data_IF_349523276297
#
_entry.id   IF_349523276297
#
_cell.length_a   1.000
_cell.length_b   1.000
_cell.length_c   1.000
_cell.angle_alpha   90.00
_cell.angle_beta   90.00
_cell.angle_gamma   90.00
#
_symmetry.space_group_name_H-M   'P 1'
#
loop_
_entity.id
_entity.type
_entity.pdbx_description
1 polymer ?
#
# COMPACT_ATOMS: atom_id res chain seq x y z
N UNK A 1 13.91 -7.34 -12.86
CA UNK A 1 12.95 -7.46 -11.79
C UNK A 1 11.59 -8.17 -12.36
N UNK A 2 11.83 -7.70 -13.26
CA UNK A 2 10.65 -8.38 -14.30
C UNK A 2 10.99 -10.03 -14.11
N UNK A 3 11.71 -10.56 -14.85
CA UNK A 3 12.15 -12.24 -14.75
C UNK A 3 11.99 -12.54 -13.57
N UNK A 4 12.69 -11.76 -12.52
CA UNK A 4 12.05 -12.56 -10.87
C UNK A 4 10.16 -12.83 -10.62
N UNK A 5 10.13 -11.34 -11.17
CA UNK A 5 8.17 -12.05 -10.96
C UNK A 5 7.61 -12.94 -11.79
N UNK A 6 8.38 -13.34 -13.16
CA UNK A 6 7.83 -13.87 -14.05
C UNK A 6 8.09 -15.54 -13.46
N UNK A 7 9.14 -15.95 -12.80
CA UNK A 7 9.78 -17.16 -12.01
C UNK A 7 8.58 -17.46 -10.99
N UNK A 8 8.58 -16.12 -10.02
CA UNK A 8 7.73 -16.25 -9.19
C UNK A 8 6.12 -16.26 -9.47
N UNK A 9 5.46 -16.19 -10.39
CA UNK A 9 4.09 -15.76 -11.14
C UNK A 9 2.91 -16.68 -10.19
N UNK A 10 3.44 -17.45 -9.56
CA UNK A 10 2.73 -18.53 -9.27
C UNK A 10 2.01 -18.21 -7.98
N UNK A 11 2.87 -17.58 -7.00
CA UNK A 11 2.50 -16.98 -6.21
C UNK A 11 2.22 -15.26 -5.98
N UNK A 12 2.09 -14.68 -7.13
CA UNK A 12 1.60 -13.61 -7.37
C UNK A 12 0.16 -13.43 -7.65
N UNK A 13 -0.74 -13.00 -7.14
CA UNK A 13 -2.10 -12.87 -7.58
C UNK A 13 -2.20 -11.68 -8.94
N UNK A 14 -1.93 -10.06 -8.10
CA UNK A 14 -1.40 -9.36 -9.29
C UNK A 14 -0.24 -8.80 -8.90
N UNK A 15 0.00 -7.62 -10.05
CA UNK A 15 1.02 -6.36 -9.71
C UNK A 15 0.04 -5.18 -10.26
N UNK A 16 0.96 -4.06 -8.89
CA UNK A 16 0.32 -2.71 -9.38
C UNK A 16 1.63 -1.94 -9.95
N UNK A 17 1.41 -1.29 -10.62
CA UNK A 17 2.31 -0.49 -11.02
C UNK A 17 1.68 1.06 -12.05
N UNK A 18 3.01 1.99 -11.98
CA UNK A 18 2.74 3.57 -12.26
C UNK A 18 2.74 3.76 -13.52
N UNK A 19 1.46 4.86 -14.17
CA UNK A 19 1.71 4.51 -15.64
C UNK A 19 2.60 5.85 -16.14
N UNK A 20 3.39 6.13 -15.41
CA UNK A 20 4.62 7.33 -15.19
C UNK A 20 4.87 8.26 -16.78
N UNK A 21 3.05 8.99 -16.57
CA UNK A 21 2.50 10.11 -17.00
C UNK A 21 3.18 11.45 -16.27
N UNK A 22 3.18 12.45 -17.04
CA UNK A 22 3.36 13.19 -16.11
C UNK A 22 1.78 14.04 -15.81
N UNK A 23 0.88 13.45 -16.58
CA UNK A 23 -0.66 13.69 -16.09
C UNK A 23 -1.15 12.63 -14.92
N UNK A 24 -0.28 11.77 -14.51
CA UNK A 24 -0.78 10.26 -14.20
C UNK A 24 -1.09 10.90 -12.48
N UNK A 25 -2.05 10.15 -11.88
CA UNK A 25 -2.99 10.24 -10.63
C UNK A 25 -1.81 9.49 -9.39
N UNK A 26 -0.81 9.33 -9.94
CA UNK A 26 -0.50 8.37 -8.76
C UNK A 26 0.62 9.02 -7.60
N UNK A 27 0.00 8.29 -6.34
CA UNK A 27 0.84 8.81 -5.21
C UNK A 27 2.15 9.18 -4.93
N UNK A 28 2.96 8.78 -5.81
CA UNK A 28 4.59 8.37 -5.54
C UNK A 28 5.12 9.31 -6.30
N UNK A 29 6.03 10.27 -6.09
CA UNK A 29 7.11 11.08 -6.91
C UNK A 29 8.28 10.47 -7.56
N UNK A 30 9.29 10.99 -8.34
CA UNK A 30 10.13 10.57 -8.56
C UNK A 30 11.07 8.44 -9.09
N UNK A 31 9.39 8.09 -9.69
CA UNK A 31 10.11 7.16 -10.34
C UNK A 31 9.91 7.44 -11.79
N UNK A 32 11.53 6.85 -12.09
CA UNK A 32 11.93 7.14 -13.54
C UNK A 32 10.99 6.79 -14.91
N UNK A 33 10.42 8.19 -15.27
CA UNK A 33 9.87 7.37 -16.95
C UNK A 33 10.49 7.28 -17.75
N UNK A 34 9.58 5.27 -18.00
CA UNK A 34 9.90 4.77 -19.02
C UNK A 34 8.91 4.76 -20.39
N UNK A 35 9.34 4.66 -21.70
CA UNK A 35 8.05 4.80 -22.54
C UNK A 35 7.18 3.35 -22.24
N UNK A 36 5.64 4.21 -22.66
CA UNK A 36 4.76 3.22 -22.39
C UNK A 36 4.89 1.25 -23.03
N UNK A 37 5.69 1.50 -24.49
CA UNK A 37 5.93 0.33 -24.95
C UNK A 37 6.62 -0.55 -24.06
N UNK A 38 8.06 -0.10 -23.89
CA UNK A 38 8.61 -0.76 -22.17
C UNK A 38 7.89 -1.35 -21.47
N UNK A 39 6.59 -0.23 -20.47
CA UNK A 39 6.08 -1.06 -19.47
C UNK A 39 5.22 -2.26 -20.51
N UNK A 40 4.89 -2.14 -21.53
CA UNK A 40 4.23 -3.13 -22.20
C UNK A 40 4.85 -4.47 -22.21
N UNK A 41 6.30 -4.19 -22.63
CA UNK A 41 6.52 -5.42 -23.24
C UNK A 41 7.39 -6.08 -21.53
N UNK A 42 7.46 -5.17 -20.42
CA UNK A 42 7.41 -5.86 -18.94
C UNK A 42 6.57 -6.51 -18.55
N UNK A 43 5.18 -5.90 -18.68
CA UNK A 43 4.18 -6.63 -18.08
C UNK A 43 3.66 -7.66 -19.11
N UNK A 44 3.92 -7.78 -20.05
CA UNK A 44 3.61 -9.23 -20.93
C UNK A 44 4.67 -10.66 -20.34
N UNK A 45 5.41 -10.17 -19.71
CA UNK A 45 6.22 -11.27 -19.05
C UNK A 45 5.29 -11.74 -17.82
N UNK A 46 4.19 -11.41 -17.24
CA UNK A 46 3.14 -12.01 -16.65
C UNK A 46 2.25 -12.50 -17.10
N UNK A 47 2.04 -13.34 -18.30
CA UNK A 47 0.63 -14.12 -18.47
C UNK A 47 -0.05 -14.39 -16.87
N UNK A 48 -1.02 -14.21 -17.17
CA UNK A 48 -2.15 -14.72 -15.92
C UNK A 48 -1.72 -14.42 -14.54
N UNK A 49 -0.97 -12.82 -14.14
CA UNK A 49 -1.27 -12.48 -13.45
C UNK A 49 -1.82 -11.08 -13.59
N UNK A 50 -3.11 -10.48 -12.53
CA UNK A 50 -3.91 -9.75 -13.04
C UNK A 50 -2.83 -8.17 -12.53
N UNK A 51 -3.40 -7.27 -13.62
CA UNK A 51 -2.35 -6.09 -13.32
C UNK A 51 -3.39 -4.68 -13.49
N UNK A 52 -3.27 -3.68 -12.27
CA UNK A 52 -3.65 -2.93 -12.11
C UNK A 52 -2.92 -1.35 -12.07
N UNK A 53 -3.45 -0.40 -12.51
CA UNK A 53 -2.65 1.27 -13.03
C UNK A 53 -3.00 1.52 -11.42
N UNK A 54 -2.41 2.27 -11.36
CA UNK A 54 -2.05 3.33 -9.96
C UNK A 54 -2.49 4.70 -10.33
N UNK A 55 -3.70 4.87 -10.33
CA UNK A 55 -4.56 6.20 -10.15
C UNK A 55 -4.42 6.67 -8.46
N UNK A 56 -3.68 6.52 -7.80
CA UNK A 56 -3.75 6.32 -6.16
C UNK A 56 -3.32 7.87 -5.23
N UNK A 57 -3.15 9.05 -5.87
CA UNK A 57 -3.32 9.94 -5.30
C UNK A 57 -4.25 10.34 -4.29
N UNK A 58 -3.92 10.69 -3.14
CA UNK A 58 -5.46 11.53 -2.33
C UNK A 58 -5.79 12.65 -2.91
N UNK A 59 -5.25 14.13 -3.23
CA UNK A 59 -5.29 15.19 -4.01
C UNK A 59 -4.46 15.64 -5.38
N UNK A 60 -6.06 15.90 -5.88
CA UNK A 60 -5.93 16.45 -6.86
C UNK A 60 -6.19 18.36 -7.01
N UNK A 61 -5.64 18.89 -8.21
CA UNK A 61 -6.15 20.19 -7.76
C UNK A 61 -7.40 20.06 -8.92
N UNK A 62 -8.80 20.89 -8.10
CA UNK A 62 -9.90 20.58 -9.04
C UNK A 62 -9.81 20.77 -10.40
N UNK A 63 -9.06 21.51 -11.42
CA UNK A 63 -8.46 21.66 -12.42
C UNK A 63 -7.85 20.49 -13.29
N UNK A 64 -6.98 19.63 -12.88
CA UNK A 64 -7.17 18.66 -13.08
C UNK A 64 -7.65 17.45 -13.76
N UNK A 65 -8.72 17.03 -12.44
CA UNK A 65 -9.99 16.41 -12.82
C UNK A 65 -11.00 16.80 -13.79
N UNK A 66 -11.13 18.20 -13.80
CA UNK A 66 -11.84 19.25 -14.84
C UNK A 66 -11.35 19.34 -16.00
N UNK A 67 -10.27 18.91 -16.36
CA UNK A 67 -9.44 19.85 -17.52
C UNK A 67 -9.59 17.93 -18.28
N UNK A 68 -10.45 18.12 -19.50
CA UNK A 68 -11.02 17.13 -20.38
C UNK A 68 -9.65 16.55 -21.15
N UNK A 69 -8.52 17.20 -21.57
CA UNK A 69 -7.45 17.07 -21.99
C UNK A 69 -6.60 16.49 -21.01
N UNK A 70 -6.38 16.47 -20.33
CA UNK A 70 -5.86 15.54 -19.18
C UNK A 70 -6.31 13.96 -18.78
N UNK A 71 -7.91 14.47 -19.05
CA UNK A 71 -8.26 13.13 -18.39
C UNK A 71 -8.22 12.32 -19.22
N UNK A 72 -8.03 12.91 -21.07
CA UNK A 72 -8.37 11.84 -22.07
C UNK A 72 -6.90 11.73 -22.34
N UNK A 73 -6.08 12.07 -22.08
CA UNK A 73 -4.48 11.99 -21.91
C UNK A 73 -4.23 10.62 -20.97
N UNK A 74 -5.01 10.51 -19.91
CA UNK A 74 -4.83 9.30 -18.85
C UNK A 74 -5.79 7.90 -19.50
N UNK A 75 -6.89 8.09 -20.33
CA UNK A 75 -8.09 7.05 -20.39
C UNK A 75 -7.23 6.67 -22.01
N UNK A 76 -6.21 7.57 -23.09
CA UNK A 76 -5.43 7.30 -23.85
C UNK A 76 -4.77 6.30 -23.23
N UNK A 77 -3.92 6.52 -22.13
CA UNK A 77 -2.45 5.54 -21.67
C UNK A 77 -3.32 4.15 -21.52
N UNK A 78 -4.77 4.30 -20.78
CA UNK A 78 -5.32 3.07 -20.37
C UNK A 78 -5.96 2.33 -21.55
N UNK A 79 -6.87 2.92 -22.40
CA UNK A 79 -6.96 1.95 -23.41
C UNK A 79 -5.47 1.32 -24.42
N UNK A 80 -4.62 2.07 -24.54
CA UNK A 80 -3.79 1.61 -25.07
C UNK A 80 -3.19 0.21 -24.41
N UNK A 81 -3.14 0.08 -22.91
CA UNK A 81 -2.42 -0.79 -22.24
C UNK A 81 -3.43 -2.20 -22.42
N UNK A 82 -5.56 -1.94 -22.23
CA UNK A 82 -6.02 -2.50 -22.64
C UNK A 82 -6.35 -3.11 -23.70
N UNK A 83 -5.74 -2.61 -24.81
CA UNK A 83 -5.53 -3.08 -26.07
C UNK A 83 -4.36 -4.30 -26.14
N UNK A 84 -3.28 -3.79 -25.46
CA UNK A 84 -2.01 -4.81 -25.25
C UNK A 84 -2.07 -5.79 -24.58
N UNK A 85 -3.83 -5.89 -24.48
CA UNK A 85 -3.76 -7.18 -22.51
C UNK A 85 -3.10 -6.93 -21.90
N UNK A 86 -2.88 -5.77 -21.41
CA UNK A 86 -2.09 -5.72 -19.98
C UNK A 86 -2.20 -4.96 -19.38
N UNK A 87 -3.96 -4.58 -18.83
CA UNK A 87 -4.41 -3.73 -18.04
C UNK A 87 -5.82 -4.54 -17.66
N UNK A 88 -6.33 -4.97 -16.33
CA UNK A 88 -7.60 -5.38 -15.89
C UNK A 88 -8.19 -4.16 -15.31
N UNK A 89 -7.62 -3.24 -14.51
CA UNK A 89 -8.46 -2.17 -13.69
C UNK A 89 -7.33 -1.13 -13.04
N UNK A 90 -7.86 -0.41 -12.20
CA UNK A 90 -7.25 0.60 -12.03
C UNK A 90 -7.20 0.53 -10.17
N UNK A 91 -6.40 1.01 -9.58
CA UNK A 91 -6.44 1.41 -7.86
C UNK A 91 -6.77 3.02 -7.97
N UNK A 92 -7.69 3.20 -7.64
CA UNK A 92 -8.15 4.57 -7.17
C UNK A 92 -8.32 5.09 -5.27
N UNK A 93 -8.16 6.27 -5.01
CA UNK A 93 -8.65 7.13 -4.01
C UNK A 93 -9.45 7.97 -3.64
N UNK A 94 -9.33 8.81 -5.00
CA UNK A 94 -10.38 9.85 -5.37
C UNK A 94 -11.62 9.50 -6.36
N UNK A 95 -12.95 9.98 -5.76
CA UNK A 95 -14.09 9.57 -6.69
C UNK A 95 -14.04 10.61 -7.54
N UNK A 96 -13.53 11.98 -7.35
CA UNK A 96 -13.63 12.69 -8.46
C UNK A 96 -13.51 12.52 -9.69
N UNK A 97 -12.29 11.94 -9.96
CA UNK A 97 -11.58 11.78 -10.48
C UNK A 97 -11.68 10.16 -11.56
N UNK A 98 -12.56 9.32 -10.09
CA UNK A 98 -12.85 8.01 -10.87
C UNK A 98 -14.24 8.19 -11.77
N UNK A 99 -15.39 9.45 -11.57
CA UNK A 99 -16.53 10.00 -12.30
C UNK A 99 -15.97 10.46 -13.55
N UNK A 100 -15.06 11.25 -13.33
CA UNK A 100 -14.70 12.04 -14.55
C UNK A 100 -13.88 11.13 -15.31
N UNK A 101 -13.31 10.13 -15.58
CA UNK A 101 -12.86 8.65 -16.17
C UNK A 101 -14.10 8.23 -16.64
N UNK A 102 -15.09 7.67 -15.97
CA UNK A 102 -16.16 7.49 -16.29
C UNK A 102 -16.90 8.07 -17.26
N UNK A 103 -17.51 9.05 -16.95
CA UNK A 103 -18.33 10.38 -17.49
C UNK A 103 -17.66 10.39 -19.07
N UNK A 104 -16.59 10.47 -18.62
CA UNK A 104 -15.41 10.88 -20.45
C UNK A 104 -15.52 9.90 -21.45
N UNK A 105 -15.54 8.33 -20.45
CA UNK A 105 -15.42 7.64 -21.77
C UNK A 105 -15.79 6.16 -20.83
N UNK A 106 -17.42 5.55 -20.74
CA UNK A 106 -18.13 5.15 -20.26
C UNK A 106 -17.63 3.39 -21.24
N UNK A 107 -17.31 3.49 -22.43
CA UNK A 107 -16.86 2.15 -22.75
C UNK A 107 -15.92 1.62 -22.44
N UNK A 108 -14.56 2.10 -22.58
CA UNK A 108 -13.40 1.72 -21.55
C UNK A 108 -13.47 1.69 -20.10
N UNK A 109 -14.04 1.89 -19.51
CA UNK A 109 -14.01 1.92 -18.15
C UNK A 109 -15.21 0.54 -17.59
N UNK A 110 -16.09 0.35 -18.64
CA UNK A 110 -17.20 -0.39 -18.66
C UNK A 110 -16.00 -2.25 -18.82
N UNK A 111 -14.69 -1.76 -19.23
CA UNK A 111 -14.21 -3.08 -19.33
C UNK A 111 -12.72 -3.03 -18.44
N UNK A 112 -12.89 -2.14 -17.19
CA UNK A 112 -11.86 -1.89 -16.16
C UNK A 112 -12.05 -1.93 -14.66
N UNK A 113 -11.83 -3.15 -13.60
CA UNK A 113 -12.03 -2.85 -12.34
C UNK A 113 -11.58 -1.47 -11.51
N UNK A 114 -12.43 -1.11 -11.10
CA UNK A 114 -12.10 -0.34 -9.98
C UNK A 114 -11.86 -0.59 -8.90
N UNK A 115 -10.13 -0.61 -8.25
CA UNK A 115 -10.42 -1.08 -7.04
C UNK A 115 -10.15 -0.20 -5.83
N UNK A 116 -10.61 0.09 -4.88
CA UNK A 116 -10.56 1.39 -3.98
C UNK A 116 -8.87 1.03 -3.16
N UNK A 117 -7.93 1.98 -3.21
CA UNK A 117 -7.03 1.99 -2.62
C UNK A 117 -6.46 1.99 -1.32
N UNK A 118 -5.63 1.52 -0.92
CA UNK A 118 -5.52 0.86 0.56
C UNK A 118 -5.44 2.58 1.36
N UNK A 119 -5.22 3.90 0.89
CA UNK A 119 -5.04 5.07 1.41
C UNK A 119 -7.07 5.87 1.23
N UNK A 120 -8.25 4.26 0.57
CA UNK A 120 -9.59 4.79 0.90
C UNK A 120 -9.70 4.44 2.89
N UNK A 121 -8.87 4.23 3.36
CA UNK A 121 -8.68 3.45 4.83
C UNK A 121 -10.35 2.62 5.04
N UNK A 122 -10.27 1.65 4.27
CA UNK A 122 -11.68 0.48 4.28
C UNK A 122 -11.09 -0.08 5.66
N UNK A 123 -11.88 0.55 6.81
CA UNK A 123 -11.87 -0.06 8.25
C UNK A 123 -12.93 -0.98 9.08
N UNK A 124 -13.60 -0.28 8.57
CA UNK A 124 -15.25 -0.60 8.59
C UNK A 124 -16.55 -0.96 7.84
N UNK A 125 -16.99 -2.10 8.07
CA UNK A 125 -18.26 -2.49 6.50
C UNK A 125 -18.81 -1.56 5.96
N UNK A 126 -19.45 -0.59 6.95
CA UNK A 126 -20.40 1.04 5.95
C UNK A 126 -19.31 1.27 5.46
N UNK A 127 -17.83 1.66 5.89
CA UNK A 127 -16.73 2.54 4.58
C UNK A 127 -17.04 1.50 3.30
N UNK A 128 -17.21 0.44 3.53
CA UNK A 128 -16.44 -0.53 2.26
C UNK A 128 -17.90 -0.46 1.55
N UNK A 129 -19.14 -0.61 2.20
CA UNK A 129 -20.49 -0.27 1.72
C UNK A 129 -20.39 0.74 0.72
N UNK A 130 -20.29 1.90 1.48
CA UNK A 130 -20.30 3.20 0.64
C UNK A 130 -19.67 3.24 -0.71
N UNK A 131 -18.22 3.06 -0.20
CA UNK A 131 -17.44 2.91 -1.20
C UNK A 131 -17.61 2.29 -2.92
N UNK A 132 -18.03 0.49 -2.72
CA UNK A 132 -18.83 0.31 -3.47
C UNK A 132 -20.07 1.02 -4.24
N UNK A 133 -21.16 1.07 -2.80
CA UNK A 133 -22.08 2.08 -3.91
C UNK A 133 -22.04 3.36 -4.45
N UNK A 134 -21.00 3.98 -4.13
CA UNK A 134 -20.34 5.24 -5.07
C UNK A 134 -19.66 4.63 -6.45
N UNK A 135 -18.89 4.11 -6.25
CA UNK A 135 -18.47 2.73 -7.64
C UNK A 135 -19.78 2.57 -8.47
N UNK A 136 -20.45 1.49 -7.71
CA UNK A 136 -21.81 1.47 -8.99
C UNK A 136 -22.21 2.28 -9.35
N UNK A 137 -22.22 3.88 -9.28
CA UNK A 137 -22.60 4.91 -9.69
C UNK A 137 -21.73 5.38 -10.92
N UNK A 138 -20.54 4.96 -11.68
CA UNK A 138 -19.67 4.22 -12.64
C UNK A 138 -19.92 3.18 -13.45
N UNK A 139 -18.92 3.95 -14.68
CA UNK A 139 -19.10 2.47 -15.75
C UNK A 139 -18.32 1.39 -15.22
N UNK A 140 -16.81 1.76 -14.11
CA UNK A 140 -16.51 0.75 -14.03
C UNK A 140 -17.06 -0.38 -12.98
N UNK A 141 -16.23 -1.85 -13.56
CA UNK A 141 -16.53 -2.65 -12.75
C UNK A 141 -16.60 -3.18 -11.46
N UNK A 142 -17.11 -3.21 -10.68
CA UNK A 142 -17.18 -4.18 -9.48
C UNK A 142 -15.33 -4.54 -8.81
N UNK A 143 -14.53 -4.26 -7.99
CA UNK A 143 -13.12 -4.98 -7.53
C UNK A 143 -14.05 -6.49 -7.25
N UNK A 144 -13.04 -6.90 -7.89
CA UNK A 144 -12.96 -9.17 -7.30
C UNK A 144 -11.96 -9.10 -6.00
N UNK A 145 -11.39 -8.29 -5.52
CA UNK A 145 -10.36 -7.56 -4.40
C UNK A 145 -10.49 -6.20 -4.08
N UNK A 146 -10.67 -6.14 -2.68
CA UNK A 146 -10.07 -4.98 -2.14
C UNK A 146 -8.96 -5.15 -0.30
N UNK A 147 -7.96 -4.17 -0.83
CA UNK A 147 -7.44 -4.25 0.81
C UNK A 147 -7.29 -3.61 2.46
N UNK A 148 -7.79 -3.85 2.62
CA UNK A 148 -8.57 -3.23 4.17
C UNK A 148 -7.38 -2.31 4.68
N UNK A 149 -8.10 -1.10 5.87
CA UNK A 149 -7.04 -0.58 5.88
C UNK A 149 -6.10 -1.29 7.36
N UNK A 150 -4.76 -0.78 7.20
CA UNK A 150 -3.36 -1.29 8.22
C UNK A 150 -3.69 -1.81 9.23
N UNK A 151 -4.92 -1.10 9.95
CA UNK A 151 -5.18 -1.22 11.36
C UNK A 151 -5.88 -2.53 12.09
N UNK A 152 -6.62 -2.57 10.86
CA UNK A 152 -7.01 -4.12 10.86
C UNK A 152 -5.96 -5.10 11.49
N UNK A 153 -4.81 -4.88 11.04
CA UNK A 153 -3.96 -6.21 10.96
C UNK A 153 -3.41 -6.26 12.49
N UNK A 154 -4.07 -5.67 13.19
CA UNK A 154 -3.68 -5.33 14.74
C UNK A 154 -5.24 -5.58 15.59
N UNK A 155 -6.01 -5.67 14.91
CA UNK A 155 -7.88 -6.21 15.40
C UNK A 155 -8.47 -7.46 14.80
N UNK A 156 -7.81 -8.40 15.07
CA UNK A 156 -8.55 -10.12 14.91
C UNK A 156 -10.12 -10.04 14.75
N UNK A 157 -10.68 -9.11 16.20
CA UNK A 157 -11.96 -9.36 16.20
C UNK A 157 -12.95 -8.66 15.05
N UNK A 158 -12.31 -7.07 14.90
CA UNK A 158 -12.88 -6.26 13.92
C UNK A 158 -12.13 -7.23 12.57
N UNK A 159 -11.18 -7.88 11.96
CA UNK A 159 -11.27 -8.36 11.18
C UNK A 159 -12.14 -9.03 10.52
N UNK A 160 -12.18 -10.36 11.54
CA UNK A 160 -12.77 -11.39 11.09
C UNK A 160 -14.36 -11.18 11.21
N UNK A 161 -14.83 -9.94 11.90
CA UNK A 161 -16.28 -9.48 11.48
C UNK A 161 -16.78 -8.66 10.46
N UNK A 162 -15.40 -8.01 9.68
CA UNK A 162 -15.37 -7.39 8.54
C UNK A 162 -15.25 -8.46 7.53
N UNK A 163 -14.67 -9.52 7.85
CA UNK A 163 -14.64 -10.82 6.45
C UNK A 163 -16.14 -11.63 6.62
N UNK A 164 -15.82 -11.78 7.82
CA UNK A 164 -18.06 -12.76 7.83
C UNK A 164 -18.95 -12.21 7.20
N UNK A 165 -19.06 -10.68 7.38
CA UNK A 165 -20.10 -9.91 6.49
C UNK A 165 -20.14 -9.61 5.45
N UNK A 166 -18.80 -9.31 4.87
CA UNK A 166 -17.90 -8.74 3.91
C UNK A 166 -18.63 -10.22 2.50
N UNK A 167 -18.64 -11.58 3.24
CA UNK A 167 -18.59 -12.77 2.67
C UNK A 167 -20.02 -12.71 2.49
N UNK A 168 -20.94 -12.51 3.06
CA UNK A 168 -22.33 -12.73 3.50
C UNK A 168 -23.08 -11.65 2.20
N UNK A 169 -22.37 -10.64 1.41
CA UNK A 169 -22.94 -9.02 1.09
C UNK A 169 -22.02 -9.08 -0.40
N UNK A 170 -21.15 -9.75 -0.27
CA UNK A 170 -19.91 -9.79 -1.65
C UNK A 170 -19.58 -11.14 -1.55
N UNK A 171 -20.24 -12.26 -1.81
CA UNK A 171 -19.02 -13.27 -1.98
C UNK A 171 -17.98 -13.61 -2.64
N UNK A 172 -17.96 -13.44 -3.95
CA UNK A 172 -17.15 -13.24 -4.30
C UNK A 172 -15.52 -12.31 -4.80
N UNK A 173 -16.03 -11.22 -3.58
CA UNK A 173 -14.99 -10.33 -3.40
C UNK A 173 -13.57 -10.66 -2.16
N UNK A 174 -12.77 -11.17 -2.79
CA UNK A 174 -11.46 -11.64 -2.22
C UNK A 174 -11.00 -10.26 -0.96
N UNK A 175 -10.58 -10.61 0.49
CA UNK A 175 -10.19 -9.50 1.01
C UNK A 175 -8.75 -9.62 1.02
N UNK A 176 -7.99 -8.44 1.27
CA UNK A 176 -6.63 -7.80 1.41
C UNK A 176 -5.99 -7.65 2.38
N UNK A 177 -5.23 -7.64 2.84
CA UNK A 177 -3.72 -7.09 3.89
C UNK A 177 -2.60 -6.37 3.15
N UNK A 178 -2.49 -4.93 4.11
CA UNK A 178 -1.29 -4.56 3.53
C UNK A 178 -0.01 -4.88 4.59
N UNK A 179 0.63 -5.71 4.25
CA UNK A 179 1.48 -6.04 5.40
C UNK A 179 2.99 -5.59 5.42
N UNK A 180 3.43 -5.13 4.68
CA UNK A 180 4.54 -4.71 5.09
C UNK A 180 4.78 -3.06 5.30
N UNK A 181 3.92 -2.04 5.60
CA UNK A 181 3.82 -0.92 5.64
C UNK A 181 4.16 -0.49 7.38
N UNK A 182 5.07 0.24 7.65
CA UNK A 182 5.56 0.27 9.05
C UNK A 182 5.02 1.57 9.05
N UNK A 183 3.76 1.92 9.24
CA UNK A 183 3.40 2.78 10.08
C UNK A 183 3.20 3.26 11.10
N UNK A 184 2.55 3.97 11.47
CA UNK A 184 1.60 4.08 13.26
C UNK A 184 -0.15 3.34 12.80
N UNK A 185 -0.45 2.80 14.09
CA UNK A 185 -1.83 2.37 13.47
C UNK A 185 -2.66 3.66 14.53
N UNK A 186 -3.26 3.73 13.40
CA UNK A 186 -4.50 5.32 13.23
C UNK A 186 -3.72 6.19 13.11
N UNK A 187 -2.77 6.67 11.82
CA UNK A 187 -1.79 7.31 11.74
C UNK A 187 -2.72 9.05 12.13
N UNK A 188 -1.90 9.83 12.58
CA UNK A 188 -2.50 11.25 13.08
C UNK A 188 -2.48 11.89 11.68
N UNK A 189 -0.90 11.59 11.28
CA UNK A 189 -0.83 12.05 10.13
C UNK A 189 -0.80 12.10 8.89
N UNK A 190 -1.81 10.61 8.95
CA UNK A 190 -2.25 10.01 7.73
C UNK A 190 -2.38 10.89 6.68
N UNK A 191 -3.28 11.66 6.78
CA UNK A 191 -4.09 12.60 5.91
C UNK A 191 -3.42 13.90 5.34
N UNK A 192 -2.60 14.24 5.69
CA UNK A 192 -1.97 15.41 5.74
C UNK A 192 -0.44 14.82 5.06
N UNK A 193 -0.36 14.03 5.84
CA UNK A 193 1.11 13.54 4.74
C UNK A 193 0.47 12.70 3.07
N UNK A 194 -0.18 12.78 2.75
CA UNK A 194 -0.90 11.78 2.01
C UNK A 194 -1.23 13.17 1.06
N UNK A 195 -1.84 13.98 1.39
CA UNK A 195 -1.83 15.75 0.70
C UNK A 195 -0.58 15.81 0.36
N UNK A 196 0.71 16.18 1.21
CA UNK A 196 2.23 16.59 1.15
C UNK A 196 2.85 15.77 -0.20
N UNK A 197 2.55 14.23 0.05
CA UNK A 197 2.68 13.99 -1.49
C UNK A 197 2.02 13.97 -2.54
N UNK A 198 1.16 13.86 -2.27
CA UNK A 198 0.63 14.08 -4.01
C UNK A 198 0.64 16.01 -4.07
N UNK A 199 0.75 17.25 -3.22
CA UNK A 199 1.33 18.34 -3.32
C UNK A 199 2.77 18.07 -4.48
N UNK A 200 3.83 17.53 -3.75
CA UNK A 200 5.24 16.77 -4.27
C UNK A 200 5.03 16.59 -5.70
N UNK A 201 4.22 15.54 -5.82
CA UNK A 201 3.83 15.45 -7.01
C UNK A 201 3.60 16.34 -8.61
N UNK A 202 2.45 17.41 -7.68
CA UNK A 202 2.47 18.06 -8.49
C UNK A 202 3.27 19.04 -8.81
N UNK A 203 4.03 19.48 -7.69
CA UNK A 203 5.69 20.56 -8.09
C UNK A 203 6.61 20.05 -7.26
N UNK A 204 7.50 19.68 -7.72
CA UNK A 204 8.34 19.09 -6.94
C UNK A 204 9.48 20.13 -5.96
N UNK A 205 9.44 21.26 -6.78
CA UNK A 205 9.89 22.44 -5.70
C UNK A 205 9.48 22.31 -4.43
N UNK A 206 7.41 22.03 -4.03
CA UNK A 206 6.96 21.53 -3.04
C UNK A 206 7.43 20.10 -2.10
N UNK A 207 7.93 19.13 -2.56
CA UNK A 207 8.61 18.03 -1.96
C UNK A 207 9.10 17.84 -0.97
N UNK A 208 9.10 17.97 0.01
CA UNK A 208 9.51 18.20 1.33
C UNK A 208 8.84 17.27 2.50
N UNK A 209 8.19 16.43 1.82
CA UNK A 209 7.60 15.53 2.98
C UNK A 209 8.44 14.49 4.03
N UNK A 210 9.19 14.43 3.26
CA UNK A 210 10.10 13.61 4.19
C UNK A 210 11.34 14.34 5.25
N UNK A 211 11.70 15.64 4.68
CA UNK A 211 11.83 16.62 5.79
C UNK A 211 10.55 16.82 7.24
N UNK A 212 9.58 16.79 6.78
CA UNK A 212 8.64 17.40 7.17
C UNK A 212 8.67 16.14 8.13
N UNK A 213 8.48 14.56 7.64
CA UNK A 213 8.13 13.86 9.23
C UNK A 213 9.50 13.59 10.09
N UNK A 214 10.43 13.83 9.06
CA UNK A 214 11.68 13.72 9.79
C UNK A 214 11.55 14.39 11.25
N UNK A 215 11.43 15.96 11.07
CA UNK A 215 11.09 16.98 11.63
C UNK A 215 10.13 16.94 12.69
N UNK A 216 9.28 16.66 12.23
CA UNK A 216 7.68 16.73 12.83
C UNK A 216 6.87 15.90 13.10
N UNK A 217 6.65 14.38 12.24
CA UNK A 217 6.33 13.70 11.64
C UNK A 217 6.48 12.39 12.56
N UNK A 218 6.12 11.36 11.64
CA UNK A 218 5.71 10.03 12.48
C UNK A 218 7.51 9.60 12.59
N UNK A 219 8.47 9.74 11.70
CA UNK A 219 9.84 9.73 11.85
C UNK A 219 10.53 10.36 13.36
N UNK A 220 10.20 11.15 13.97
CA UNK A 220 10.63 11.94 14.81
C UNK A 220 9.94 11.18 16.18
N UNK A 221 8.80 10.83 15.99
CA UNK A 221 7.79 9.78 16.95
C UNK A 221 8.79 8.88 16.96
N UNK A 222 9.38 7.88 16.23
CA UNK A 222 9.87 6.47 16.20
C UNK A 222 11.62 7.09 16.98
N UNK A 223 12.16 7.53 16.54
CA UNK A 223 13.43 7.88 17.40
C UNK A 223 13.10 8.29 18.53
N UNK A 224 11.93 9.57 19.06
CA UNK A 224 11.81 9.10 20.44
C UNK A 224 11.24 8.40 21.20
N UNK A 225 10.47 7.24 20.90
CA UNK A 225 9.94 6.39 21.41
C UNK A 225 9.98 4.93 20.14
N UNK A 226 11.00 4.69 20.06
CA UNK A 226 11.26 3.23 19.29
C UNK A 226 10.11 1.55 19.19
N UNK A 227 9.16 1.85 20.71
CA UNK A 227 8.52 0.97 20.99
C UNK A 227 7.45 1.30 20.14
N UNK A 228 7.54 1.99 19.17
CA UNK A 228 6.34 2.63 18.09
C UNK A 228 6.59 1.82 16.81
N UNK A 229 7.69 1.18 17.02
CA UNK A 229 8.01 -0.06 15.90
C UNK A 229 7.37 -1.30 15.91
N UNK A 230 7.54 -1.66 17.14
CA UNK A 230 6.56 -2.41 17.68
C UNK A 230 5.28 -2.75 17.57
N UNK A 231 4.39 -1.24 17.74
CA UNK A 231 3.37 -1.02 17.40
C UNK A 231 2.74 -0.74 16.30
N UNK A 232 3.30 -0.86 15.02
CA UNK A 232 3.05 -1.19 13.40
C UNK A 232 2.44 -2.29 13.34
N UNK A 233 1.32 -1.73 12.15
CA UNK A 233 0.49 -2.64 11.83
C UNK A 233 1.28 -3.95 10.83
N UNK A 234 2.47 -4.06 10.52
CA UNK A 234 3.46 -4.44 9.93
C UNK A 234 3.13 -6.20 10.74
N UNK A 235 2.85 -7.22 9.57
CA UNK A 235 2.69 -8.24 9.46
C UNK A 235 4.02 -9.23 9.38
N UNK A 236 4.89 -10.02 9.66
CA UNK A 236 5.79 -10.76 9.47
C UNK A 236 5.81 -11.86 8.36
N UNK A 237 6.58 -12.30 7.86
CA UNK A 237 6.27 -13.24 7.06
C UNK A 237 5.38 -14.25 7.33
N UNK A 238 5.90 -14.82 8.38
CA UNK A 238 6.37 -16.12 9.39
C UNK A 238 4.50 -16.06 9.76
N UNK A 239 3.92 -14.93 10.18
CA UNK A 239 2.53 -14.34 10.64
C UNK A 239 1.53 -14.65 10.09
N UNK A 240 1.47 -14.66 8.49
CA UNK A 240 1.09 -13.82 7.60
C UNK A 240 -0.55 -15.36 7.21
N UNK A 241 -0.01 -16.44 7.64
CA UNK A 241 -0.32 -17.79 7.95
C UNK A 241 -2.00 -17.66 8.74
N UNK A 242 -1.71 -16.63 9.41
CA UNK A 242 -2.55 -17.38 10.92
C UNK A 242 -3.88 -15.72 10.46
N UNK A 243 -4.09 -15.74 9.46
CA UNK A 243 -4.78 -14.23 9.10
C UNK A 243 -5.76 -15.18 7.87
N UNK A 244 -5.48 -16.19 7.54
CA UNK A 244 -6.86 -17.37 6.72
C UNK A 244 -7.55 -18.28 7.75
N UNK A 245 -8.34 -17.86 7.67
CA UNK A 245 -9.41 -18.25 6.08
C UNK A 245 -9.99 -16.63 5.44
N UNK A 246 -9.95 -15.72 6.50
CA UNK A 246 -10.18 -14.64 6.67
C UNK A 246 -9.92 -13.48 5.63
N UNK A 247 -8.65 -14.21 5.26
CA UNK A 247 -8.13 -13.18 4.07
C UNK A 247 -6.80 -13.85 3.16
N UNK A 248 -7.67 -13.13 1.89
CA UNK A 248 -6.79 -14.20 0.69
C UNK A 248 -5.60 -13.83 -0.11
N UNK A 249 -5.37 -12.62 0.09
CA UNK A 249 -4.42 -11.67 -0.48
C UNK A 249 -3.52 -10.80 0.29
N UNK A 250 -2.14 -10.72 0.12
CA UNK A 250 -1.07 -9.73 1.14
C UNK A 250 -0.72 -9.11 -0.20
N UNK A 251 -0.79 -8.11 0.58
CA UNK A 251 -0.52 -6.61 -0.46
C UNK A 251 1.30 -6.09 0.28
N UNK A 252 1.99 -6.20 -0.93
CA UNK A 252 3.17 -5.41 -0.73
C UNK A 252 3.53 -4.07 -1.30
N UNK A 253 4.20 -3.32 -0.60
CA UNK A 253 4.19 -1.60 -0.73
C UNK A 253 5.87 -1.93 -1.29
N UNK A 254 6.44 -0.58 -1.25
CA UNK A 254 7.73 -0.63 -1.76
C UNK A 254 8.23 -0.45 -3.20
N UNK A 255 7.27 -0.02 -4.28
CA UNK A 255 8.13 -0.11 -5.51
C UNK A 255 8.85 1.35 -5.69
N UNK A 256 9.13 2.07 -5.12
CA UNK A 256 10.24 3.56 -4.74
C UNK A 256 11.22 2.55 -4.43
N UNK A 257 11.27 1.50 -3.14
CA UNK A 257 13.22 1.19 -3.05
C UNK A 257 13.43 0.67 -3.66
N UNK A 258 13.57 0.16 -4.67
CA UNK A 258 13.92 -0.28 -5.94
C UNK A 258 13.94 -1.58 -5.95
N UNK A 259 14.40 -2.48 -7.51
CA UNK A 259 14.15 -3.60 -7.71
C UNK A 259 14.49 -4.86 -6.59
N UNK A 260 15.54 -4.17 -6.25
CA UNK A 260 16.88 -5.17 -5.44
C UNK A 260 16.26 -5.24 -3.85
N UNK A 261 15.03 -4.29 -3.10
CA UNK A 261 14.83 -4.19 -1.66
C UNK A 261 13.41 -5.39 -1.97
N UNK A 262 12.52 -4.83 -3.24
CA UNK A 262 11.59 -5.61 -3.33
C UNK A 262 11.63 -7.01 -3.70
N UNK A 263 12.75 -7.29 -4.82
CA UNK A 263 13.09 -8.93 -4.56
C UNK A 263 12.95 -9.64 -2.99
N UNK A 264 13.89 -8.68 -2.61
CA UNK A 264 13.90 -9.53 -0.91
C UNK A 264 12.68 -9.58 -0.51
N UNK A 265 12.11 -8.43 0.08
CA UNK A 265 10.88 -8.36 0.38
C UNK A 265 9.84 -9.50 -0.43
N UNK A 266 9.67 -9.85 -1.49
CA UNK A 266 8.60 -10.74 -2.31
C UNK A 266 9.09 -11.50 -1.72
N UNK A 267 10.12 -12.62 -1.68
CA UNK A 267 11.16 -13.24 -1.51
C UNK A 267 10.91 -13.97 -0.03
N UNK A 268 11.24 -13.27 1.03
CA UNK A 268 10.85 -13.42 2.08
C UNK A 268 9.56 -14.12 2.61
N UNK A 269 8.10 -13.04 1.47
CA UNK A 269 7.00 -13.64 2.30
C UNK A 269 6.53 -14.69 1.35
N UNK A 270 7.28 -14.92 0.40
CA UNK A 270 6.90 -16.16 -0.75
C UNK A 270 7.53 -17.00 0.40
N UNK A 271 8.71 -17.32 1.12
CA UNK A 271 8.84 -18.37 1.56
C UNK A 271 8.46 -18.72 3.39
N UNK A 272 7.94 -17.33 3.50
CA UNK A 272 6.98 -17.16 5.17
C UNK A 272 7.88 -17.11 6.12
N UNK A 273 9.56 -16.88 6.04
CA UNK A 273 10.46 -16.91 7.00
C UNK A 273 11.22 -15.54 6.71
N UNK A 274 11.86 -14.88 7.68
CA UNK A 274 13.16 -13.74 7.78
C UNK A 274 13.46 -13.77 9.26
N UNK A 275 14.93 -13.72 8.99
CA UNK A 275 15.79 -13.49 10.04
C UNK A 275 16.50 -12.09 10.41
N UNK A 276 16.32 -11.47 9.74
CA UNK A 276 17.11 -9.94 9.44
C UNK A 276 16.14 -9.07 10.45
N UNK A 277 16.88 -7.75 10.39
CA UNK A 277 16.67 -6.54 11.11
C UNK A 277 15.13 -6.23 10.35
N UNK A 278 13.77 -6.61 11.13
CA UNK A 278 12.83 -5.98 10.94
C UNK A 278 12.35 -5.10 9.98
N UNK A 279 13.09 -3.69 10.04
CA UNK A 279 13.11 -2.26 9.65
C UNK A 279 13.42 -2.49 8.23
N UNK A 280 14.11 -3.63 7.44
CA UNK A 280 14.37 -3.74 6.21
C UNK A 280 13.35 -4.60 5.60
N UNK A 281 12.34 -5.22 6.02
CA UNK A 281 10.87 -5.42 4.90
C UNK A 281 10.12 -4.40 4.99
N UNK A 282 10.27 -3.58 6.05
CA UNK A 282 8.77 -2.42 6.43
C UNK A 282 9.11 -1.45 5.44
N UNK A 283 8.17 -1.17 4.47
CA UNK A 283 8.04 0.37 3.95
C UNK A 283 7.68 1.15 4.90
N UNK A 284 8.27 2.43 4.32
CA UNK A 284 8.22 3.65 5.35
C UNK A 284 9.72 3.89 6.18
N UNK A 285 10.11 2.63 6.92
CA UNK A 285 10.57 2.50 8.17
C UNK A 285 12.47 2.26 8.28
N UNK A 286 12.34 2.20 6.30
CA UNK A 286 13.88 1.33 6.00
C UNK A 286 15.21 3.00 6.51
N UNK A 287 14.55 3.59 6.76
CA UNK A 287 15.48 5.09 7.46
C UNK A 287 16.22 4.74 8.18
N UNK A 288 15.16 3.88 8.79
CA UNK A 288 15.54 4.08 10.63
C UNK A 288 15.94 2.57 10.53
N UNK A 289 16.47 1.40 9.72
CA UNK A 289 17.18 0.72 9.78
C UNK A 289 18.67 0.50 9.98
N UNK A 290 19.24 1.46 9.52
CA UNK A 290 20.53 2.28 9.89
C UNK A 290 20.85 2.28 11.34
N UNK A 291 20.13 2.84 11.94
CA UNK A 291 19.81 3.19 13.28
C UNK A 291 19.39 1.98 14.54
N UNK A 292 18.31 1.59 13.97
CA UNK A 292 17.50 0.46 15.08
C UNK A 292 17.57 -0.73 13.99
N UNK A 293 18.13 -1.27 15.28
CA UNK A 293 18.13 -2.89 14.80
C UNK A 293 17.18 -4.10 15.74
N UNK A 294 15.61 -4.78 14.87
CA UNK A 294 14.73 -5.60 15.71
C UNK A 294 14.84 -6.92 14.97
N UNK A 295 15.90 -7.95 15.45
CA UNK A 295 16.51 -8.65 14.86
C UNK A 295 14.80 -9.94 15.16
N UNK A 296 14.61 -10.76 14.10
CA UNK A 296 13.18 -11.18 13.74
C UNK A 296 13.06 -12.13 14.17
N UNK A 297 14.37 -12.81 14.31
CA UNK A 297 14.40 -14.23 14.84
C UNK A 297 14.63 -14.07 16.66
N UNK A 298 14.66 -13.12 17.34
CA UNK A 298 15.13 -12.86 18.50
C UNK A 298 13.37 -12.25 19.14
N UNK A 299 12.89 -12.14 18.52
CA UNK A 299 11.57 -11.80 19.14
C UNK A 299 10.37 -13.06 19.80
N UNK A 300 10.01 -12.85 20.80
CA UNK A 300 9.00 -14.03 21.02
C UNK A 300 8.27 -14.61 20.34
N UNK A 301 8.40 -16.10 20.07
CA UNK A 301 7.53 -16.99 19.42
C UNK A 301 6.24 -16.79 19.17
N UNK A 302 5.15 -15.96 19.94
CA UNK A 302 4.17 -15.89 20.33
C UNK A 302 3.80 -14.14 19.97
N UNK A 303 4.64 -13.00 19.28
CA UNK A 303 4.73 -12.13 19.05
C UNK A 303 3.52 -11.87 18.13
N UNK A 304 3.63 -12.47 16.86
CA UNK A 304 2.82 -12.50 15.86
C UNK A 304 1.05 -12.80 16.35
N UNK A 305 0.32 -13.72 17.44
CA UNK A 305 0.03 -13.74 17.97
C UNK A 305 -1.04 -12.77 18.95
N UNK A 306 0.38 -12.74 19.72
CA UNK A 306 -0.44 -11.15 20.76
C UNK A 306 -0.42 -10.31 19.50
N UNK A 307 0.15 -9.43 18.79
CA UNK A 307 0.00 -8.74 18.27
C UNK A 307 -1.13 -8.38 16.93
N UNK A 308 -1.73 -9.55 17.06
CA UNK A 308 -2.66 -9.43 16.14
C UNK A 308 -3.66 -9.48 17.02
N UNK A 309 -3.82 -9.89 18.45
CA UNK A 309 -5.52 -10.21 18.84
C UNK A 309 -4.76 -8.72 19.53
N UNK A 310 -4.15 -7.51 19.28
CA UNK A 310 -3.65 -6.56 20.53
C UNK A 310 -5.15 -5.47 21.02
N UNK A 311 -6.24 -5.36 19.76
CA UNK A 311 -7.12 -4.12 19.80
C UNK A 311 -6.34 -2.62 20.04
N UNK A 312 -5.23 -2.52 20.25
CA UNK A 312 -4.68 -1.39 20.05
C UNK A 312 -4.64 -0.21 21.82
N UNK A 313 -5.25 -1.20 22.86
CA UNK A 313 -5.34 -0.46 23.94
C UNK A 313 -4.13 0.15 24.10
N UNK A 314 -3.24 0.69 24.10
CA UNK A 314 -1.95 0.95 24.05
C UNK A 314 -1.85 2.06 25.69
N UNK A 315 -2.89 2.57 25.89
CA UNK A 315 -3.13 3.26 27.06
C UNK A 315 -3.23 2.19 28.42
N UNK A 316 -3.30 1.18 28.21
CA UNK A 316 -3.40 0.37 29.77
C UNK A 316 -2.62 -0.96 29.37
N UNK A 317 -1.70 -0.46 28.33
CA UNK A 317 -0.71 -1.97 27.99
C UNK A 317 0.36 -1.27 27.77
N UNK A 318 1.44 -2.66 28.55
CA UNK A 318 2.74 -1.98 28.24
C UNK A 318 3.98 -2.88 27.30
N UNK A 319 3.27 -3.85 26.63
CA UNK A 319 4.06 -4.95 26.32
C UNK A 319 4.83 -4.50 25.33
N UNK A 320 4.90 -3.65 24.37
CA UNK A 320 5.47 -3.09 23.43
C UNK A 320 6.74 -2.63 23.33
N UNK A 321 6.27 -1.95 24.69
CA UNK A 321 7.04 -0.90 25.18
C UNK A 321 8.68 -1.60 26.15
N UNK A 322 8.00 -2.84 26.97
CA UNK A 322 8.86 -3.78 27.41
C UNK A 322 9.60 -4.69 26.63
N UNK A 323 8.64 -4.95 25.13
CA UNK A 323 9.92 -5.54 24.64
C UNK A 323 10.72 -5.08 23.79
N UNK A 324 10.31 -3.42 23.43
CA UNK A 324 11.59 -2.56 22.97
C UNK A 324 12.52 -2.62 23.88
N UNK A 325 12.30 -2.50 25.20
CA UNK A 325 13.37 -1.99 26.06
C UNK A 325 14.16 -3.86 26.00
N UNK A 326 14.06 -4.71 25.27
CA UNK A 326 14.99 -5.95 25.15
C UNK A 326 15.51 -5.98 23.79
N UNK A 327 14.74 -5.69 22.87
CA UNK A 327 15.02 -6.50 21.10
C UNK A 327 15.10 -5.17 20.46
N UNK A 328 14.73 -4.08 21.09
CA UNK A 328 15.10 -3.06 19.94
C UNK A 328 17.27 -2.31 20.36
N UNK A 329 17.52 -2.28 19.48
CA UNK A 329 19.00 -1.41 19.65
C UNK A 329 18.98 -0.81 18.88
N UNK A 330 19.39 0.34 19.58
CA UNK A 330 19.72 1.65 18.99
C UNK A 330 21.16 1.82 18.77
N UNK A 331 21.60 2.10 17.43
CA UNK A 331 22.83 2.23 17.16
C UNK A 331 23.48 3.47 17.63
N UNK A 332 22.89 4.05 17.89
CA UNK A 332 23.23 5.83 18.42
C UNK A 332 23.13 6.68 17.39
N UNK A 333 23.55 5.98 15.73
CA UNK A 333 23.38 6.55 14.40
C UNK A 333 23.15 8.01 14.55
N UNK A 334 23.10 8.84 14.25
CA UNK A 334 22.17 9.85 13.70
C UNK A 334 21.89 10.30 12.60
N UNK A 335 20.72 9.96 12.26
CA UNK A 335 20.21 9.98 10.47
C UNK A 335 19.61 11.31 10.09
N UNK A 336 20.93 11.95 9.50
CA UNK A 336 21.16 13.29 8.90
C UNK A 336 19.86 13.25 7.82
N UNK A 337 19.40 14.40 7.73
CA UNK A 337 18.42 14.75 6.76
C UNK A 337 19.04 14.73 5.42
N UNK A 338 18.54 13.84 4.43
CA UNK A 338 19.38 14.31 2.83
C UNK A 338 19.65 15.60 2.12
N UNK A 339 19.47 16.56 2.73
CA UNK A 339 19.53 18.08 2.58
C UNK A 339 20.16 18.90 3.44
N UNK A 340 21.10 18.49 4.36
CA UNK A 340 21.79 19.36 4.94
C UNK A 340 23.44 19.93 4.44
#
# INVERSE_FOLDING_TARGET
YIYFLGENQAHLASVYFSLHDPHCFDARVGVPSHPLSRLIQDLKHLPGVTKYALLNSRFHPPQNTLDAHRIDAVLDTLETLVQAGCLQGIVYVDHYLLRALSDRNPDLCARLQAVPGVNCLLDSLPRIAHHLECLEQTAFKAPEKIVLDRSLNRDRKALDRIASQSRQLWPNMHLGLLANEGCLPHCPFKLAHDSSIALGRMDPAQEQTRAMNTSLGCARSFVHDPSLLLRSPFLRPEDIHAYAPSIQHIKLSGRTRGARIMRRVIDHYIHRAYSGNLLELMDTQELLADRFVISNQDLPSDFGQRTMNCALACYACSYCRDLAKRHVQDKGVRIKPMWA
#
